data_IF_657443996200
#
_entry.id   IF_657443996200
#
_cell.length_a   1.000
_cell.length_b   1.000
_cell.length_c   1.000
_cell.angle_alpha   90.00
_cell.angle_beta   90.00
_cell.angle_gamma   90.00
#
_symmetry.space_group_name_H-M   'P 1'
#
loop_
_entity.id
_entity.type
_entity.pdbx_description
1 polymer ?
#
# COMPACT_ATOMS: atom_id res chain seq x y z
N UNK A 1 -1.88 50.24 43.79
CA UNK A 1 -0.89 49.05 42.86
C UNK A 1 -1.53 47.35 42.93
N UNK A 2 -2.53 47.40 44.32
CA UNK A 2 -2.82 45.91 44.53
C UNK A 2 -3.24 45.20 43.89
N UNK A 3 -4.07 45.99 42.54
CA UNK A 3 -4.98 45.07 41.70
C UNK A 3 -4.47 44.83 40.56
N UNK A 4 -3.29 45.01 40.12
CA UNK A 4 -1.94 44.64 39.07
C UNK A 4 -1.88 43.53 39.16
N UNK A 5 -1.43 43.20 40.56
CA UNK A 5 -1.21 41.87 41.43
C UNK A 5 -1.93 40.84 41.29
N UNK A 6 -3.56 40.92 41.22
CA UNK A 6 -4.39 40.00 41.38
C UNK A 6 -4.97 39.78 39.88
N UNK A 7 -4.92 40.91 39.08
CA UNK A 7 -5.23 40.79 37.24
C UNK A 7 -3.90 40.40 36.78
N UNK A 8 -2.63 40.02 36.75
CA UNK A 8 -1.62 39.56 36.46
C UNK A 8 -1.45 38.16 36.85
N UNK A 9 -1.85 37.76 38.14
CA UNK A 9 -1.87 36.38 38.43
C UNK A 9 -3.14 35.53 38.11
N UNK A 10 -4.22 36.12 37.92
CA UNK A 10 -5.28 35.15 37.22
C UNK A 10 -4.75 34.84 35.85
N UNK A 11 -4.27 35.79 34.93
CA UNK A 11 -4.05 35.52 33.57
C UNK A 11 -2.76 34.15 33.79
N UNK A 12 -1.91 34.42 34.50
CA UNK A 12 -0.59 33.48 34.54
C UNK A 12 -1.31 32.01 35.24
N UNK A 13 -2.24 31.73 35.63
CA UNK A 13 -2.95 30.41 36.17
C UNK A 13 -4.03 30.12 35.06
N UNK A 14 -4.52 31.20 33.92
CA UNK A 14 -5.38 30.71 33.12
C UNK A 14 -4.55 30.19 31.99
N UNK A 15 -2.75 30.88 32.07
CA UNK A 15 -2.26 30.28 30.85
C UNK A 15 -1.42 29.18 31.12
N UNK A 16 -0.93 28.66 32.52
CA UNK A 16 -0.83 27.16 32.83
C UNK A 16 -1.14 26.16 32.63
N UNK A 17 -3.08 26.72 33.31
CA UNK A 17 -3.99 25.69 33.44
C UNK A 17 -4.40 25.55 31.51
N UNK A 18 -4.00 26.04 30.50
CA UNK A 18 -4.42 26.39 29.30
C UNK A 18 -3.16 25.42 28.54
N UNK A 19 -1.85 25.70 29.17
CA UNK A 19 -0.79 25.01 28.82
C UNK A 19 -0.42 23.37 29.33
N UNK A 20 -0.87 23.49 30.03
CA UNK A 20 -1.62 22.25 31.00
C UNK A 20 -2.32 21.08 29.97
N UNK A 21 -3.67 21.84 30.31
CA UNK A 21 -4.62 21.41 29.30
C UNK A 21 -4.06 20.70 27.84
N UNK A 22 -3.43 21.89 27.12
CA UNK A 22 -2.64 21.50 25.74
C UNK A 22 -2.20 20.43 25.95
N UNK A 23 -1.09 20.16 26.73
CA UNK A 23 -0.04 19.13 26.89
C UNK A 23 -0.64 17.97 27.14
N UNK A 24 -1.60 17.61 28.09
CA UNK A 24 -2.15 16.64 28.60
C UNK A 24 -3.35 16.02 27.58
N UNK A 25 -4.09 16.42 26.61
CA UNK A 25 -4.59 16.50 25.45
C UNK A 25 -3.83 15.84 24.41
N UNK A 26 -2.84 16.40 24.11
CA UNK A 26 -1.86 16.20 23.29
C UNK A 26 -1.51 14.51 22.87
N UNK A 27 -0.80 14.45 24.60
CA UNK A 27 0.00 13.24 24.83
C UNK A 27 -1.35 12.44 24.85
N UNK A 28 -3.02 12.36 25.11
CA UNK A 28 -3.96 11.25 24.90
C UNK A 28 -3.83 10.73 23.27
N UNK A 29 -3.42 11.40 22.50
CA UNK A 29 -3.74 11.51 20.83
C UNK A 29 -2.76 10.58 20.90
N UNK A 30 -1.71 10.86 21.11
CA UNK A 30 -0.16 10.44 20.20
C UNK A 30 -0.34 8.59 20.43
N UNK A 31 -0.83 8.79 22.08
CA UNK A 31 -0.96 7.29 22.78
C UNK A 31 -1.81 6.33 22.62
N UNK A 32 -3.14 6.77 21.97
CA UNK A 32 -4.27 6.12 21.09
C UNK A 32 -4.07 5.28 19.45
N UNK A 33 -2.99 6.35 18.72
CA UNK A 33 -2.82 6.01 18.08
C UNK A 33 -1.41 4.88 17.46
N UNK A 34 -0.10 5.12 18.79
CA UNK A 34 0.57 4.30 18.69
C UNK A 34 -0.20 2.67 19.47
N UNK A 35 -1.32 2.87 20.37
CA UNK A 35 -1.89 1.75 20.64
C UNK A 35 -2.26 0.66 19.81
N UNK A 36 -3.47 1.73 18.49
CA UNK A 36 -3.44 1.07 17.88
C UNK A 36 -2.79 0.34 16.91
N UNK A 37 -1.72 1.19 16.47
CA UNK A 37 -0.61 0.50 15.23
C UNK A 37 0.03 -0.38 15.87
N UNK A 38 0.72 -0.73 17.71
CA UNK A 38 1.17 -1.68 18.05
C UNK A 38 0.22 -2.95 18.22
N UNK A 39 -1.10 -2.80 18.39
CA UNK A 39 -2.33 -3.65 18.39
C UNK A 39 -2.32 -4.39 16.70
N UNK A 40 -2.25 -3.70 15.86
CA UNK A 40 -2.15 -4.56 14.63
C UNK A 40 -0.67 -5.03 14.20
N UNK A 41 0.39 -4.60 14.67
CA UNK A 41 2.00 -4.97 14.95
C UNK A 41 1.84 -6.29 15.37
N UNK A 42 1.29 -6.34 16.98
CA UNK A 42 0.94 -7.55 17.35
C UNK A 42 0.07 -8.73 17.07
N UNK A 43 -1.06 -8.06 16.19
CA UNK A 43 -1.84 -9.17 15.58
C UNK A 43 -1.04 -9.87 14.47
N UNK A 44 -0.39 -8.79 13.23
CA UNK A 44 0.75 -9.53 12.47
C UNK A 44 1.65 -10.40 12.57
N UNK A 45 2.44 -10.29 13.59
CA UNK A 45 3.45 -11.05 14.14
C UNK A 45 2.46 -12.02 14.86
N UNK A 46 1.55 -12.36 15.37
CA UNK A 46 0.92 -13.55 16.36
C UNK A 46 0.50 -14.59 14.78
N UNK A 47 0.49 -14.03 13.46
CA UNK A 47 0.22 -14.87 12.08
C UNK A 47 1.62 -15.47 11.85
N UNK A 48 3.18 -14.77 12.02
CA UNK A 48 3.60 -15.00 11.06
C UNK A 48 4.46 -16.01 11.96
N UNK A 49 5.31 -17.90 11.43
CA UNK A 49 5.59 -18.19 12.25
C UNK A 49 7.12 -17.76 12.61
N UNK A 50 7.62 -18.07 14.45
CA UNK A 50 8.81 -17.25 14.86
C UNK A 50 9.99 -17.27 14.57
N UNK A 51 10.38 -17.92 13.73
CA UNK A 51 11.43 -18.25 12.86
C UNK A 51 11.83 -17.00 12.07
N UNK A 52 10.72 -16.40 11.58
CA UNK A 52 10.77 -15.55 10.35
C UNK A 52 10.28 -13.90 11.03
N UNK A 53 9.68 -13.83 12.18
CA UNK A 53 9.43 -12.58 12.44
C UNK A 53 10.54 -11.06 13.15
N UNK A 54 11.40 -11.77 12.91
CA UNK A 54 12.25 -10.56 12.99
C UNK A 54 12.35 -9.62 11.71
N UNK A 55 12.44 -10.27 10.41
CA UNK A 55 11.80 -9.29 9.10
C UNK A 55 10.92 -8.72 8.94
N UNK A 56 9.85 -9.04 9.66
CA UNK A 56 8.47 -8.30 9.71
C UNK A 56 8.82 -7.53 10.46
N UNK A 57 8.76 -7.89 11.99
CA UNK A 57 9.13 -6.67 12.56
C UNK A 57 10.32 -5.16 12.16
N UNK A 58 11.05 -5.64 11.98
CA UNK A 58 11.98 -4.32 11.12
C UNK A 58 10.87 -3.06 10.34
N UNK A 59 9.94 -4.02 9.32
CA UNK A 59 9.11 -3.18 8.28
C UNK A 59 7.75 -3.19 9.31
N UNK A 60 7.27 -3.45 10.05
CA UNK A 60 6.44 -3.07 11.04
C UNK A 60 6.76 -1.70 11.97
N UNK A 61 8.10 -1.41 11.98
CA UNK A 61 8.62 -0.52 13.41
C UNK A 61 8.94 0.56 12.03
N UNK A 62 9.14 0.44 11.23
CA UNK A 62 9.14 1.54 9.72
C UNK A 62 7.95 2.30 9.83
N UNK A 63 6.91 1.21 9.74
CA UNK A 63 5.51 1.89 8.95
C UNK A 63 4.86 2.73 10.57
N UNK A 64 5.13 1.69 11.94
CA UNK A 64 4.60 2.81 13.19
C UNK A 64 5.46 4.16 13.19
N UNK A 65 6.94 4.33 12.44
CA UNK A 65 7.39 5.17 12.87
C UNK A 65 7.15 6.10 11.88
N UNK A 66 6.44 5.81 10.73
CA UNK A 66 6.37 6.65 9.29
C UNK A 66 4.73 7.07 9.57
N UNK A 67 4.22 6.52 10.53
CA UNK A 67 2.56 6.29 11.06
C UNK A 67 2.41 7.46 12.08
N UNK A 68 3.15 7.61 13.03
CA UNK A 68 3.74 8.44 14.02
C UNK A 68 3.88 9.91 13.67
N UNK A 69 5.06 9.45 12.45
CA UNK A 69 4.88 11.52 12.04
C UNK A 69 4.40 12.00 11.05
N UNK A 70 3.34 11.02 10.93
CA UNK A 70 2.16 11.37 10.01
C UNK A 70 2.30 11.22 8.24
N UNK A 71 3.13 10.13 8.04
CA UNK A 71 3.54 10.45 6.59
C UNK A 71 2.78 9.54 6.14
N UNK A 72 2.14 8.83 6.71
CA UNK A 72 0.90 7.07 6.70
C UNK A 72 -0.28 8.06 6.81
N UNK A 73 -0.99 7.95 5.29
CA UNK A 73 -2.56 8.31 5.61
C UNK A 73 -3.33 7.29 6.00
N UNK A 74 -4.77 7.70 6.98
CA UNK A 74 -5.54 6.69 7.74
C UNK A 74 -5.98 5.68 6.94
N UNK A 75 -6.22 5.90 5.40
CA UNK A 75 -6.84 4.64 4.39
C UNK A 75 -5.80 3.47 4.65
N UNK A 76 -4.33 3.83 4.83
CA UNK A 76 -3.26 3.04 4.29
C UNK A 76 -3.43 2.24 6.00
N UNK A 77 -3.59 3.08 7.19
CA UNK A 77 -3.67 2.34 8.38
C UNK A 77 -4.93 1.12 8.61
N UNK A 78 -5.98 1.80 7.92
CA UNK A 78 -7.02 0.93 8.21
C UNK A 78 -7.14 -0.28 7.04
N UNK A 79 -6.95 -0.13 5.99
CA UNK A 79 -6.78 -1.14 5.19
C UNK A 79 -5.42 -2.03 5.73
N UNK A 80 -4.87 -1.49 6.11
CA UNK A 80 -3.88 -2.50 6.28
C UNK A 80 -4.08 -3.44 8.16
N UNK A 81 -5.12 -2.43 8.62
CA UNK A 81 -6.18 -3.32 9.82
C UNK A 81 -7.15 -4.00 9.21
N UNK A 82 -7.48 -4.06 8.36
CA UNK A 82 -8.74 -4.85 7.90
C UNK A 82 -8.17 -5.81 7.27
N UNK A 83 -6.76 -5.93 6.74
CA UNK A 83 -6.22 -7.16 6.46
C UNK A 83 -5.79 -7.98 7.18
N UNK A 84 -4.96 -7.86 8.78
CA UNK A 84 -4.68 -8.06 9.66
C UNK A 84 -5.88 -8.67 10.18
N UNK A 85 -7.31 -8.71 10.74
CA UNK A 85 -8.01 -8.48 11.39
C UNK A 85 -8.89 -9.58 10.27
N UNK A 86 -9.13 -9.93 8.95
CA UNK A 86 -9.57 -10.67 8.11
C UNK A 86 -8.81 -12.04 8.08
N UNK A 87 -7.42 -12.23 8.00
CA UNK A 87 -6.14 -13.06 8.33
C UNK A 87 -6.40 -13.49 9.59
N UNK A 88 -6.99 -12.89 10.60
CA UNK A 88 -7.34 -13.14 12.14
C UNK A 88 -8.29 -13.84 12.42
N UNK A 89 -9.61 -13.39 11.55
CA UNK A 89 -10.62 -14.20 11.75
C UNK A 89 -11.09 -15.22 10.45
N UNK A 90 -10.09 -15.60 10.14
CA UNK A 90 -9.60 -16.94 9.09
C UNK A 90 -9.01 -17.92 9.78
N UNK A 91 -8.17 -17.29 10.51
CA UNK A 91 -7.13 -18.43 11.05
C UNK A 91 -6.06 -18.84 10.14
N UNK A 92 -5.84 -18.18 9.95
CA UNK A 92 -4.78 -18.25 8.63
C UNK A 92 -3.65 -17.84 9.21
N UNK A 93 -2.27 -18.43 8.97
CA UNK A 93 -0.97 -18.04 9.42
C UNK A 93 -0.82 -17.57 8.09
N UNK A 94 0.71 -15.95 7.81
CA UNK A 94 0.57 -15.45 6.99
C UNK A 94 2.24 -15.95 6.71
N UNK A 95 2.94 -16.03 5.53
CA UNK A 95 4.62 -16.05 5.94
C UNK A 95 5.36 -14.73 5.85
N UNK A 96 6.43 -14.39 6.22
CA UNK A 96 6.67 -13.15 6.33
C UNK A 96 7.38 -12.81 4.87
N UNK A 97 7.11 -13.10 3.79
CA UNK A 97 7.01 -12.32 2.58
C UNK A 97 6.10 -11.66 2.30
N UNK A 98 4.92 -12.43 2.99
CA UNK A 98 3.91 -11.73 2.46
C UNK A 98 3.11 -10.83 3.87
N UNK A 99 3.97 -10.79 4.55
CA UNK A 99 3.77 -9.50 5.69
C UNK A 99 4.27 -8.74 5.13
N UNK A 100 5.66 -8.39 5.03
CA UNK A 100 5.87 -7.82 5.06
C UNK A 100 5.78 -6.56 3.36
N UNK A 101 5.26 -7.84 2.69
CA UNK A 101 4.34 -7.36 1.27
C UNK A 101 3.36 -6.29 1.65
N UNK A 102 2.55 -7.21 2.47
CA UNK A 102 1.20 -5.91 3.21
C UNK A 102 1.88 -4.69 3.71
N UNK A 103 2.79 -4.83 4.60
CA UNK A 103 3.64 -3.58 5.19
C UNK A 103 3.96 -2.54 4.10
N UNK A 104 4.38 -2.95 3.44
CA UNK A 104 5.26 -2.16 2.23
C UNK A 104 4.14 -1.67 0.95
N UNK A 105 3.37 -2.62 0.49
CA UNK A 105 1.79 -1.62 0.46
C UNK A 105 0.98 -1.20 0.54
N UNK A 106 1.40 -0.95 2.15
CA UNK A 106 0.55 -0.03 3.27
C UNK A 106 1.42 1.22 2.97
N UNK A 107 2.69 1.16 2.95
CA UNK A 107 4.06 2.03 3.10
C UNK A 107 3.76 2.84 1.51
N UNK A 108 3.60 2.15 0.58
CA UNK A 108 3.97 2.44 -0.50
C UNK A 108 3.14 2.76 -2.19
N UNK A 109 1.97 2.16 -1.57
CA UNK A 109 0.70 2.37 -3.07
C UNK A 109 -0.79 2.76 -2.04
N UNK A 110 -1.19 3.85 -2.47
CA UNK A 110 -2.32 4.12 -1.82
C UNK A 110 -3.43 2.82 -2.68
N UNK A 111 -3.48 2.07 -2.12
CA UNK A 111 -4.30 1.35 -2.45
C UNK A 111 -5.91 1.75 -3.30
N UNK A 112 -6.37 3.06 -3.71
CA UNK A 112 -6.82 4.03 -4.50
C UNK A 112 -6.55 3.23 -6.09
N UNK A 113 -7.44 2.26 -6.53
CA UNK A 113 -7.17 2.16 -7.82
C UNK A 113 -7.47 3.53 -8.78
N UNK A 114 -6.64 4.06 -9.54
CA UNK A 114 -6.57 5.51 -10.59
C UNK A 114 -8.03 5.47 -10.69
N UNK A 115 -8.96 6.37 -9.95
CA UNK A 115 -10.40 7.27 -10.65
C UNK A 115 -9.84 7.71 -11.91
N UNK A 116 -10.87 6.71 -12.64
CA UNK A 116 -10.78 6.88 -13.82
C UNK A 116 -10.37 8.62 -14.08
N UNK A 117 -9.55 9.21 -15.12
CA UNK A 117 -9.57 10.44 -15.30
C UNK A 117 -10.40 11.36 -15.75
N UNK A 118 -11.82 11.90 -15.32
CA UNK A 118 -12.50 12.65 -15.47
C UNK A 118 -11.71 13.88 -15.31
N UNK A 119 -11.23 14.50 -16.77
CA UNK A 119 -11.07 15.47 -17.00
C UNK A 119 -12.35 17.06 -16.53
N UNK A 120 -12.38 17.49 -15.87
CA UNK A 120 -13.18 18.34 -15.16
C UNK A 120 -11.77 19.23 -14.54
N UNK A 121 -11.62 19.80 -15.58
CA UNK A 121 -10.50 21.44 -15.05
C UNK A 121 -11.56 21.94 -14.01
N UNK A 122 -11.40 22.30 -12.54
CA UNK A 122 -12.27 22.95 -11.59
C UNK A 122 -11.53 24.25 -11.96
N UNK A 123 -11.40 25.46 -11.59
CA UNK A 123 -10.80 26.55 -11.29
C UNK A 123 -9.86 26.35 -10.49
N UNK A 124 -8.49 27.29 -10.61
CA UNK A 124 -7.65 27.01 -9.60
C UNK A 124 -7.92 28.09 -8.29
N UNK A 125 -8.67 26.76 -7.30
CA UNK A 125 -8.64 27.51 -5.65
C UNK A 125 -7.30 28.05 -5.52
N UNK A 126 -7.98 28.95 -4.38
CA UNK A 126 -6.77 29.92 -3.82
C UNK A 126 -5.97 29.16 -2.61
N UNK A 127 -4.79 29.08 -2.15
CA UNK A 127 -3.83 28.14 -1.54
C UNK A 127 -5.12 28.85 0.11
N UNK A 128 -5.27 27.37 0.22
CA UNK A 128 -6.17 27.09 1.46
C UNK A 128 -4.91 26.26 2.72
N UNK A 129 -4.83 27.25 3.33
CA UNK A 129 -4.05 26.35 4.91
C UNK A 129 -5.51 26.32 5.41
N UNK A 130 -5.83 25.65 6.29
CA UNK A 130 -5.44 24.44 7.45
C UNK A 130 -5.45 23.09 6.91
N UNK A 131 -4.38 22.20 6.21
CA UNK A 131 -5.15 20.78 5.71
C UNK A 131 -4.09 20.03 6.84
N UNK A 132 -3.37 20.40 8.14
CA UNK A 132 -2.66 20.29 9.27
C UNK A 132 -3.34 19.59 10.16
N UNK A 133 -4.70 20.35 10.56
CA UNK A 133 -5.77 19.97 12.03
C UNK A 133 -6.90 19.12 11.29
N UNK A 134 -7.07 18.76 9.62
CA UNK A 134 -8.15 17.91 9.72
C UNK A 134 -7.85 16.51 9.55
N UNK A 135 -5.93 16.29 9.23
CA UNK A 135 -5.08 15.09 9.16
C UNK A 135 -4.85 14.35 10.68
N UNK A 136 -4.61 15.33 11.51
CA UNK A 136 -4.72 14.70 13.08
C UNK A 136 -5.67 14.22 13.46
N UNK A 137 -7.25 14.92 13.12
CA UNK A 137 -8.13 14.22 13.66
C UNK A 137 -8.54 13.42 13.06
N UNK A 138 -8.41 13.40 11.40
CA UNK A 138 -8.74 11.68 10.55
C UNK A 138 -7.81 10.94 11.16
N UNK A 139 -6.60 10.78 11.20
CA UNK A 139 -5.82 9.83 12.07
C UNK A 139 -6.13 9.24 13.61
N UNK A 140 -6.49 10.41 14.13
CA UNK A 140 -7.46 9.84 15.76
C UNK A 140 -8.57 9.03 15.43
N UNK A 141 -9.88 9.20 14.81
CA UNK A 141 -10.53 8.65 14.37
C UNK A 141 -10.39 7.39 13.67
N UNK A 142 -9.41 7.21 12.57
CA UNK A 142 -9.03 5.48 12.32
C UNK A 142 -8.52 4.97 13.44
N UNK A 143 -7.25 5.61 14.04
CA UNK A 143 -7.13 4.76 15.08
C UNK A 143 -8.21 4.26 16.45
N UNK A 144 -8.80 5.36 16.55
CA UNK A 144 -10.17 4.91 17.15
C UNK A 144 -10.91 3.54 16.58
N UNK A 145 -11.45 3.86 15.73
CA UNK A 145 -11.93 3.11 14.53
C UNK A 145 -11.07 1.47 14.38
N UNK A 146 -9.82 1.50 14.32
CA UNK A 146 -9.02 0.28 14.38
C UNK A 146 -9.35 -0.48 15.45
N UNK A 147 -8.70 0.05 16.88
CA UNK A 147 -9.34 -0.74 17.90
C UNK A 147 -10.47 -0.93 18.59
N UNK A 148 -11.81 -0.40 17.73
CA UNK A 148 -13.05 -1.10 17.94
C UNK A 148 -13.13 -2.18 17.39
N UNK A 149 -12.63 -2.59 16.37
CA UNK A 149 -12.75 -3.24 15.19
C UNK A 149 -11.86 -4.58 15.63
N UNK A 150 -10.64 -4.44 16.31
CA UNK A 150 -10.23 -5.69 17.21
C UNK A 150 -11.20 -6.13 18.26
N UNK A 151 -11.99 -5.09 19.18
CA UNK A 151 -12.74 -5.66 20.11
C UNK A 151 -13.81 -6.23 19.22
N UNK A 152 -14.72 -5.62 18.10
CA UNK A 152 -15.43 -6.66 17.69
C UNK A 152 -14.83 -8.05 17.12
N UNK A 153 -13.71 -8.05 16.53
CA UNK A 153 -13.16 -9.37 16.28
C UNK A 153 -13.48 -10.42 17.57
N UNK A 154 -13.00 -9.72 18.53
CA UNK A 154 -12.75 -10.64 20.08
C UNK A 154 -14.08 -10.95 20.51
N UNK A 155 -14.88 -10.43 20.66
CA UNK A 155 -16.22 -10.29 20.73
C UNK A 155 -16.71 -11.62 19.53
N UNK A 156 -17.04 -11.37 18.94
CA UNK A 156 -17.60 -11.91 17.70
C UNK A 156 -16.96 -13.77 17.52
N UNK A 157 -15.49 -13.56 18.01
CA UNK A 157 -14.59 -15.01 17.87
C UNK A 157 -15.14 -15.53 19.40
N UNK A 158 -15.30 -15.33 20.69
CA UNK A 158 -15.86 -15.60 21.59
C UNK A 158 -17.19 -16.45 21.27
N UNK A 159 -17.94 -15.95 20.44
CA UNK A 159 -19.10 -16.64 20.09
C UNK A 159 -19.23 -17.86 19.21
N UNK A 160 -18.54 -17.40 17.86
CA UNK A 160 -18.45 -18.39 16.87
C UNK A 160 -17.80 -19.22 17.50
N UNK A 161 -16.99 -19.63 18.40
CA UNK A 161 -15.89 -20.63 18.88
C UNK A 161 -16.69 -21.65 19.94
N UNK A 162 -18.30 -21.57 20.12
CA UNK A 162 -18.90 -22.30 20.60
C UNK A 162 -20.15 -22.64 19.84
N UNK A 163 -19.83 -22.40 18.69
CA UNK A 163 -21.31 -23.04 17.39
C UNK A 163 -20.67 -23.47 16.10
N UNK A 164 -20.64 -24.86 15.78
CA UNK A 164 -20.33 -25.19 15.24
C UNK A 164 -20.30 -25.10 13.41
N UNK A 165 -21.76 -24.20 13.32
CA UNK A 165 -22.41 -23.52 12.00
C UNK A 165 -21.38 -22.63 11.62
N UNK A 166 -20.23 -22.27 12.18
CA UNK A 166 -19.10 -21.43 12.00
C UNK A 166 -17.93 -21.95 11.13
N UNK A 167 -17.51 -23.17 11.53
CA UNK A 167 -16.69 -23.69 11.28
C UNK A 167 -16.00 -23.24 9.88
N UNK A 168 -16.89 -23.39 8.39
CA UNK A 168 -16.14 -23.37 7.25
C UNK A 168 -16.24 -21.82 6.68
N UNK A 169 -17.02 -20.92 7.36
CA UNK A 169 -16.44 -19.45 6.59
C UNK A 169 -16.43 -18.69 7.97
N UNK A 170 -15.92 -17.32 8.07
CA UNK A 170 -15.56 -16.27 8.73
C UNK A 170 -16.49 -15.97 8.87
N UNK A 171 -16.86 -16.15 10.67
CA UNK A 171 -18.06 -15.45 11.27
C UNK A 171 -18.02 -13.68 11.04
N UNK A 172 -16.97 -12.55 10.59
CA UNK A 172 -16.79 -11.23 10.65
C UNK A 172 -15.89 -11.50 9.42
N UNK A 173 -16.33 -10.13 8.62
CA UNK A 173 -15.29 -9.66 7.30
C UNK A 173 -15.07 -7.91 7.78
N UNK A 174 -13.68 -7.75 7.38
CA UNK A 174 -13.93 -6.19 7.34
C UNK A 174 -13.00 -5.43 6.30
N UNK A 175 -13.82 -4.49 5.98
CA UNK A 175 -13.82 -3.52 4.88
C UNK A 175 -12.88 -2.35 5.24
N UNK A 176 -12.37 -1.63 4.24
CA UNK A 176 -11.75 -0.21 4.45
C UNK A 176 -12.05 1.06 3.54
N UNK A 177 -13.22 0.58 2.92
CA UNK A 177 -13.67 1.15 1.79
C UNK A 177 -14.20 2.29 1.79
N UNK A 178 -14.87 2.65 3.14
CA UNK A 178 -15.49 4.23 3.58
C UNK A 178 -15.23 4.39 4.79
N UNK A 179 -14.06 4.05 5.28
CA UNK A 179 -13.78 3.86 6.69
C UNK A 179 -13.75 2.23 7.36
N UNK A 180 -13.02 1.88 8.20
CA UNK A 180 -13.23 0.72 8.63
C UNK A 180 -14.38 -0.03 9.09
N UNK A 181 -14.93 -0.85 8.79
CA UNK A 181 -16.35 -1.63 9.42
C UNK A 181 -16.12 -3.52 8.94
N UNK A 182 -16.82 -3.34 9.98
CA UNK A 182 -16.83 -5.19 10.51
C UNK A 182 -18.84 -4.96 9.46
N UNK A 183 -18.46 -6.47 8.81
CA UNK A 183 -19.71 -6.98 8.23
C UNK A 183 -20.02 -8.06 9.16
N UNK A 184 -21.24 -8.54 9.59
CA UNK A 184 -21.19 -9.70 10.68
C UNK A 184 -21.92 -10.72 10.22
N UNK A 185 -21.87 -11.77 10.66
CA UNK A 185 -23.11 -12.86 10.25
C UNK A 185 -24.32 -12.63 11.07
N UNK A 186 -25.88 -12.35 10.51
CA UNK A 186 -27.10 -12.46 10.89
C UNK A 186 -27.43 -13.40 12.06
N UNK A 187 -26.11 -14.46 12.17
CA UNK A 187 -27.51 -15.47 12.71
C UNK A 187 -26.73 -15.34 14.41
N UNK A 188 -25.15 -14.30 13.98
CA UNK A 188 -24.81 -13.95 15.76
C UNK A 188 -25.20 -12.70 16.35
N UNK A 189 -26.45 -12.13 15.36
CA UNK A 189 -26.84 -10.62 15.88
C UNK A 189 -27.44 -10.70 17.37
N UNK A 190 -27.77 -12.30 17.54
CA UNK A 190 -28.89 -11.95 19.20
C UNK A 190 -28.15 -11.84 19.80
N UNK A 191 -26.47 -12.89 19.71
CA UNK A 191 -25.70 -12.91 20.59
C UNK A 191 -24.48 -11.40 20.90
N UNK A 192 -24.33 -11.06 19.58
CA UNK A 192 -23.48 -9.75 19.85
C UNK A 192 -24.17 -8.63 20.09
N UNK A 193 -25.12 -8.31 19.85
CA UNK A 193 -26.19 -7.25 20.37
C UNK A 193 -25.85 -7.54 21.78
N UNK A 194 -26.29 -7.79 22.28
CA UNK A 194 -26.32 -8.08 24.14
C UNK A 194 -24.88 -7.71 24.58
N UNK A 195 -23.64 -7.91 24.13
CA UNK A 195 -22.51 -6.99 24.79
C UNK A 195 -22.57 -5.79 24.83
N UNK A 196 -21.84 -5.43 25.93
CA UNK A 196 -22.04 -3.49 25.75
C UNK A 196 -20.80 -3.10 25.05
N UNK A 197 -19.86 -4.10 25.29
CA UNK A 197 -18.40 -3.82 24.10
C UNK A 197 -19.07 -3.38 22.68
N UNK A 198 -20.25 -3.89 22.44
CA UNK A 198 -20.26 -3.69 21.22
C UNK A 198 -21.71 -2.33 20.40
N UNK A 199 -21.77 -1.83 21.57
CA UNK A 199 -22.59 -0.62 21.97
C UNK A 199 -22.12 0.59 21.45
N UNK A 200 -21.08 1.32 20.75
CA UNK A 200 -20.17 1.97 20.43
C UNK A 200 -19.65 1.71 18.99
N UNK A 201 -20.04 0.53 18.56
CA UNK A 201 -19.26 0.17 17.06
C UNK A 201 -20.94 0.37 16.41
N UNK A 202 -22.02 -0.47 17.29
CA UNK A 202 -23.06 0.39 16.80
C UNK A 202 -23.42 1.58 16.43
N UNK A 203 -23.38 2.37 17.45
CA UNK A 203 -23.54 3.87 17.33
C UNK A 203 -23.08 4.61 16.12
N UNK A 204 -21.38 4.38 15.80
CA UNK A 204 -20.98 4.43 14.77
C UNK A 204 -21.17 3.91 13.57
N UNK A 205 -22.19 3.02 13.69
CA UNK A 205 -22.30 2.56 12.09
C UNK A 205 -20.99 1.53 11.62
N UNK A 206 -20.20 1.17 12.55
CA UNK A 206 -19.29 0.60 11.94
C UNK A 206 -19.23 -1.04 11.85
N UNK A 207 -20.82 -1.10 12.28
CA UNK A 207 -21.05 -2.80 11.91
C UNK A 207 -22.30 -2.70 11.38
N UNK A 208 -22.13 -3.65 10.20
CA UNK A 208 -23.13 -4.17 8.96
C UNK A 208 -23.27 -4.93 8.87
N UNK A 209 -24.91 -5.68 8.90
CA UNK A 209 -24.83 -7.08 9.12
C UNK A 209 -25.42 -7.67 7.86
N UNK A 210 -25.35 -8.97 7.87
CA UNK A 210 -25.16 -9.82 6.47
C UNK A 210 -25.90 -11.55 6.10
N UNK A 211 -26.72 -11.51 6.01
CA UNK A 211 -27.49 -12.94 6.52
C UNK A 211 -26.82 -14.12 5.58
N UNK A 212 -26.10 -13.77 4.76
CA UNK A 212 -25.17 -14.74 3.82
C UNK A 212 -23.92 -14.52 3.87
N UNK A 213 -23.39 -14.47 4.89
CA UNK A 213 -22.21 -13.69 4.95
C UNK A 213 -20.80 -14.87 4.10
N UNK A 214 -21.48 -15.89 4.73
CA UNK A 214 -20.77 -17.31 3.95
C UNK A 214 -20.65 -17.83 2.59
N UNK A 215 -21.65 -17.34 1.82
CA UNK A 215 -22.13 -17.45 0.23
C UNK A 215 -20.79 -15.96 -0.25
N UNK A 216 -21.64 -15.02 0.20
CA UNK A 216 -20.60 -13.95 -0.37
C UNK A 216 -19.03 -13.54 -0.72
N UNK A 217 -18.62 -14.12 0.50
CA UNK A 217 -17.40 -14.71 0.74
C UNK A 217 -16.92 -15.62 0.07
N UNK A 218 -17.44 -16.92 -0.20
CA UNK A 218 -16.66 -18.13 -1.31
C UNK A 218 -17.32 -17.10 -2.87
N UNK A 219 -17.87 -16.56 -2.74
CA UNK A 219 -18.77 -16.03 -4.18
C UNK A 219 -17.55 -14.86 -4.81
N UNK A 220 -16.48 -14.57 -3.33
CA UNK A 220 -15.64 -13.64 -3.96
C UNK A 220 -14.79 -13.84 -4.12
N UNK A 221 -14.02 -14.83 -3.01
CA UNK A 221 -12.89 -16.03 -3.35
C UNK A 221 -12.84 -16.35 -4.67
N UNK A 222 -13.88 -17.34 -5.32
CA UNK A 222 -14.25 -17.73 -6.37
C UNK A 222 -13.58 -16.54 -7.79
N UNK A 223 -14.54 -15.21 -7.45
CA UNK A 223 -14.04 -14.07 -8.57
C UNK A 223 -12.69 -13.55 -8.16
N UNK A 224 -11.79 -14.03 -7.20
CA UNK A 224 -10.45 -13.55 -7.05
C UNK A 224 -9.87 -14.67 -7.51
N UNK A 225 -10.17 -15.78 -7.34
CA UNK A 225 -9.37 -17.26 -8.19
C UNK A 225 -9.49 -16.82 -9.60
N UNK A 226 -10.73 -16.76 -10.01
CA UNK A 226 -10.82 -16.74 -11.73
C UNK A 226 -9.65 -15.22 -12.16
N UNK A 227 -9.69 -14.35 -11.71
CA UNK A 227 -9.02 -12.88 -11.84
C UNK A 227 -7.37 -13.18 -11.68
N UNK A 228 -7.21 -14.03 -10.44
CA UNK A 228 -5.62 -14.40 -10.21
C UNK A 228 -5.49 -15.26 -11.28
N UNK A 229 -6.39 -16.23 -12.09
CA UNK A 229 -6.00 -17.32 -13.54
C UNK A 229 -5.91 -16.17 -14.14
N UNK A 230 -6.48 -15.34 -14.74
CA UNK A 230 -6.57 -14.89 -15.87
C UNK A 230 -5.16 -13.74 -16.08
N UNK A 231 -5.25 -13.29 -14.79
CA UNK A 231 -3.82 -12.62 -14.89
C UNK A 231 -2.58 -13.23 -15.03
N UNK A 232 -2.93 -14.15 -14.59
CA UNK A 232 -1.61 -15.21 -14.79
C UNK A 232 -1.26 -15.91 -16.51
N UNK A 233 -2.60 -16.09 -17.11
CA UNK A 233 -2.63 -16.03 -18.53
C UNK A 233 -1.94 -14.93 -19.55
N UNK A 234 -2.31 -13.89 -18.89
CA UNK A 234 -1.71 -12.75 -19.60
C UNK A 234 -0.38 -12.31 -19.26
N UNK A 235 0.28 -13.03 -17.86
CA UNK A 235 1.48 -12.54 -17.59
C UNK A 235 2.51 -13.74 -18.64
N UNK A 236 2.14 -14.64 -18.34
CA UNK A 236 2.41 -15.90 -19.35
C UNK A 236 2.49 -15.43 -20.69
N UNK A 237 1.36 -15.37 -21.53
CA UNK A 237 1.75 -14.43 -22.48
C UNK A 237 2.38 -13.48 -23.13
N UNK A 238 2.88 -12.65 -22.06
CA UNK A 238 3.71 -11.36 -21.99
C UNK A 238 5.17 -11.96 -21.92
N UNK A 239 5.43 -13.22 -21.01
CA UNK A 239 6.63 -13.26 -21.21
C UNK A 239 7.22 -13.92 -22.37
N UNK A 240 5.91 -14.84 -23.19
CA UNK A 240 6.47 -15.81 -24.31
C UNK A 240 6.29 -14.65 -25.70
N UNK A 241 5.69 -13.11 -25.43
CA UNK A 241 6.50 -12.63 -26.18
C UNK A 241 7.33 -11.61 -26.15
N UNK A 242 8.05 -11.62 -24.97
CA UNK A 242 9.07 -11.56 -24.55
C UNK A 242 10.63 -11.90 -24.94
N UNK A 243 10.34 -13.31 -24.73
CA UNK A 243 11.10 -14.18 -25.55
C UNK A 243 11.23 -14.28 -27.10
N UNK A 244 10.29 -14.50 -27.64
CA UNK A 244 9.90 -14.20 -29.05
C UNK A 244 11.07 -12.93 -29.71
N UNK A 245 10.68 -11.57 -28.80
CA UNK A 245 10.98 -10.60 -29.17
C UNK A 245 13.13 -10.88 -28.86
N UNK A 246 13.19 -11.27 -27.76
CA UNK A 246 14.59 -11.75 -27.74
C UNK A 246 15.60 -12.41 -28.67
N UNK A 247 14.75 -13.35 -29.05
CA UNK A 247 14.78 -14.32 -30.03
C UNK A 247 15.12 -13.98 -31.42
N UNK A 248 14.27 -12.65 -31.53
CA UNK A 248 14.26 -12.10 -33.40
C UNK A 248 15.79 -11.24 -32.93
N UNK A 249 15.76 -10.09 -31.49
CA UNK A 249 16.72 -9.48 -31.42
C UNK A 249 18.22 -10.23 -31.29
N UNK A 250 18.17 -11.53 -31.18
CA UNK A 250 19.77 -12.14 -31.15
C UNK A 250 19.74 -12.45 -32.82
N UNK A 251 18.81 -13.18 -33.48
CA UNK A 251 19.19 -13.48 -35.14
C UNK A 251 19.45 -12.09 -35.72
N UNK A 252 18.74 -11.00 -35.22
CA UNK A 252 19.57 -9.43 -35.83
C UNK A 252 21.26 -9.27 -35.31
N UNK A 253 20.85 -9.70 -34.07
CA UNK A 253 23.10 -9.51 -33.80
C UNK A 253 23.76 -10.29 -34.53
N UNK A 254 23.14 -11.31 -34.92
CA UNK A 254 24.01 -12.72 -35.42
C UNK A 254 24.40 -12.13 -37.15
N UNK A 255 23.04 -11.55 -37.98
CA UNK A 255 23.03 -11.25 -38.90
C UNK A 255 23.99 -9.99 -38.92
N UNK A 256 23.89 -8.82 -38.32
CA UNK A 256 25.20 -7.51 -37.76
C UNK A 256 26.58 -8.59 -37.84
N UNK A 257 26.44 -9.57 -36.86
CA UNK A 257 28.14 -9.65 -36.67
C UNK A 257 28.38 -10.25 -38.12
N UNK A 258 27.56 -11.27 -39.06
CA UNK A 258 28.23 -11.40 -40.25
C UNK A 258 28.59 -11.09 -40.74
N UNK A 259 27.88 -9.64 -41.28
CA UNK A 259 28.26 -8.61 -42.39
C UNK A 259 29.24 -7.74 -41.59
N UNK A 260 29.89 -7.44 -40.61
CA UNK A 260 30.34 -6.99 -40.49
C UNK A 260 32.13 -7.65 -40.51
N UNK A 261 31.89 -9.14 -40.40
CA UNK A 261 32.82 -10.22 -40.93
C UNK A 261 33.48 -10.06 -42.48
N UNK A 262 32.03 -9.17 -43.17
CA UNK A 262 32.72 -9.47 -44.71
C UNK A 262 31.84 -10.39 -45.21
N UNK A 263 31.00 -11.27 -44.66
CA UNK A 263 30.18 -12.21 -45.08
C UNK A 263 29.17 -10.72 -46.08
N UNK A 264 28.93 -10.76 -47.29
CA UNK A 264 27.95 -10.62 -48.63
C UNK A 264 26.82 -11.30 -48.73
N UNK A 265 25.62 -10.73 -47.60
CA UNK A 265 24.08 -11.00 -47.69
C UNK A 265 23.91 -10.94 -49.35
N UNK A 266 23.12 -11.89 -49.76
CA UNK A 266 22.22 -12.06 -51.02
C UNK A 266 21.15 -10.64 -50.87
N UNK A 267 20.57 -10.09 -51.87
CA UNK A 267 19.51 -8.92 -51.94
C UNK A 267 18.19 -9.97 -50.88
N UNK A 268 17.94 -10.95 -50.55
CA UNK A 268 16.60 -11.48 -50.37
C UNK A 268 16.85 -11.39 -48.41
N UNK A 269 18.28 -11.38 -48.26
CA UNK A 269 18.45 -11.30 -46.54
C UNK A 269 18.49 -10.07 -46.47
N UNK A 270 18.66 -9.20 -47.16
CA UNK A 270 18.74 -7.91 -46.95
C UNK A 270 17.45 -7.57 -46.74
N UNK A 271 16.77 -8.01 -47.33
CA UNK A 271 14.98 -7.22 -47.35
C UNK A 271 14.43 -8.31 -45.80
N UNK A 272 14.73 -9.38 -45.76
CA UNK A 272 14.54 -9.46 -44.39
C UNK A 272 14.95 -9.23 -43.13
N UNK A 273 16.14 -8.68 -43.06
CA UNK A 273 16.66 -7.88 -41.83
C UNK A 273 16.18 -6.38 -41.84
N UNK A 274 15.69 -5.58 -43.06
CA UNK A 274 14.83 -4.34 -43.26
C UNK A 274 13.18 -4.98 -42.88
N UNK A 275 12.47 -5.71 -43.19
CA UNK A 275 11.15 -6.38 -42.53
C UNK A 275 11.16 -6.58 -41.07
N UNK A 276 12.42 -7.38 -40.66
CA UNK A 276 12.19 -7.38 -39.73
C UNK A 276 12.74 -6.26 -38.55
N UNK A 277 13.72 -5.36 -38.65
CA UNK A 277 13.61 -4.15 -38.31
C UNK A 277 12.66 -3.27 -38.28
N UNK A 278 11.56 -3.33 -39.28
CA UNK A 278 10.54 -2.75 -39.51
C UNK A 278 9.68 -3.22 -38.39
N UNK A 279 9.12 -4.13 -38.50
CA UNK A 279 8.39 -5.02 -37.28
C UNK A 279 8.69 -4.59 -36.15
N UNK A 280 10.19 -4.80 -35.78
CA UNK A 280 10.53 -4.37 -34.32
C UNK A 280 9.93 -2.69 -34.26
N UNK A 281 10.80 -1.95 -34.73
CA UNK A 281 10.45 -0.43 -34.62
C UNK A 281 8.91 -0.33 -34.74
N UNK A 282 8.29 -0.80 -35.76
CA UNK A 282 6.67 -0.79 -35.42
C UNK A 282 6.09 -1.01 -33.73
N UNK A 283 6.48 -2.41 -33.46
CA UNK A 283 5.84 -2.70 -31.69
C UNK A 283 6.63 -1.92 -30.72
N UNK A 284 7.94 -1.47 -31.12
CA UNK A 284 8.96 -1.19 -29.58
C UNK A 284 8.16 0.17 -29.71
N UNK A 285 8.21 1.29 -31.13
CA UNK A 285 7.26 2.77 -31.34
C UNK A 285 6.23 3.02 -30.78
N UNK A 286 5.25 1.94 -29.70
CA UNK A 286 4.36 2.38 -29.56
C UNK A 286 4.51 2.58 -27.78
N UNK A 287 5.60 2.07 -27.01
CA UNK A 287 5.63 2.32 -25.61
C UNK A 287 7.07 2.36 -25.21
N UNK A 288 7.29 3.51 -24.29
CA UNK A 288 8.25 3.78 -23.23
C UNK A 288 9.47 3.93 -23.05
N UNK A 289 10.32 3.12 -24.16
CA UNK A 289 11.60 3.39 -24.14
C UNK A 289 12.03 3.06 -25.71
N UNK A 290 13.47 3.78 -25.84
CA UNK A 290 14.09 3.71 -27.22
C UNK A 290 15.20 3.04 -27.00
N UNK A 291 15.38 2.20 -28.35
CA UNK A 291 16.63 1.22 -28.27
C UNK A 291 17.79 2.31 -29.14
N UNK A 292 18.59 2.42 -29.07
CA UNK A 292 19.86 2.66 -29.27
C UNK A 292 21.50 1.55 -29.57
N UNK A 293 21.97 1.97 -30.60
CA UNK A 293 22.98 0.81 -30.94
C UNK A 293 23.96 1.98 -30.98
N UNK A 294 24.81 1.43 -29.64
CA UNK A 294 26.59 2.16 -29.20
C UNK A 294 27.21 2.19 -30.44
N UNK A 295 28.28 2.96 -30.66
CA UNK A 295 29.39 2.60 -31.72
C UNK A 295 30.61 1.37 -30.84
N UNK A 296 29.87 0.74 -30.13
CA UNK A 296 30.74 -0.29 -29.87
C UNK A 296 29.67 -1.38 -30.32
N UNK A 297 28.74 -1.33 -31.19
CA UNK A 297 27.54 -2.71 -31.59
C UNK A 297 27.00 -3.06 -30.21
N UNK A 298 27.04 -2.91 -29.38
CA UNK A 298 26.07 -2.83 -27.90
C UNK A 298 24.52 -1.91 -28.13
N UNK A 299 23.50 -3.15 -28.17
CA UNK A 299 22.14 -2.56 -27.66
C UNK A 299 21.68 -1.94 -26.60
N UNK A 300 21.47 -0.68 -26.58
CA UNK A 300 21.39 -0.21 -25.41
C UNK A 300 20.09 0.28 -25.09
N UNK A 301 18.84 -0.19 -24.29
CA UNK A 301 17.63 0.10 -23.99
C UNK A 301 17.74 1.35 -23.34
N UNK A 302 17.55 2.50 -23.80
CA UNK A 302 16.97 3.86 -22.85
C UNK A 302 15.44 3.80 -22.74
N UNK A 303 15.17 3.66 -21.34
CA UNK A 303 13.85 4.31 -20.78
C UNK A 303 13.31 5.68 -21.13
N UNK A 304 12.55 5.74 -21.72
CA UNK A 304 12.20 7.59 -22.36
C UNK A 304 11.96 8.30 -21.03
N UNK A 305 12.81 8.85 -20.16
CA UNK A 305 12.51 9.49 -19.07
C UNK A 305 11.79 10.30 -19.59
N UNK A 306 10.24 10.58 -19.17
CA UNK A 306 9.71 11.79 -19.56
C UNK A 306 10.22 13.16 -18.64
N UNK A 307 11.03 14.18 -20.04
CA UNK A 307 12.04 15.11 -19.38
C UNK A 307 11.82 15.84 -18.44
N UNK A 308 12.35 15.98 -17.11
CA UNK A 308 12.31 16.54 -16.31
C UNK A 308 14.13 17.35 -16.93
N UNK A 309 14.10 18.99 -17.16
CA UNK A 309 15.26 19.50 -17.20
C UNK A 309 16.47 19.70 -16.49
N UNK A 310 17.72 18.77 -17.07
CA UNK A 310 18.78 19.65 -17.09
C UNK A 310 19.72 20.03 -15.18
N UNK A 311 20.91 19.66 -14.76
CA UNK A 311 21.98 20.17 -14.17
C UNK A 311 23.20 19.53 -14.62
N UNK A 312 23.72 19.99 -16.00
CA UNK A 312 25.53 19.29 -15.82
C UNK A 312 26.29 20.09 -14.67
N UNK A 313 26.46 18.86 -13.71
CA UNK A 313 27.91 19.08 -13.03
C UNK A 313 29.08 18.40 -13.96
N UNK A 314 30.29 19.73 -14.35
CA UNK A 314 31.15 19.13 -14.34
C UNK A 314 31.93 18.84 -13.18
N UNK A 315 32.52 17.77 -12.89
CA UNK A 315 33.61 17.38 -12.10
C UNK A 315 35.06 17.62 -12.36
N UNK A 316 35.55 18.44 -11.85
CA UNK A 316 37.05 18.98 -12.19
C UNK A 316 37.82 17.78 -11.22
N UNK A 317 38.85 17.08 -11.96
CA UNK A 317 40.06 15.79 -12.05
C UNK A 317 41.01 17.33 -10.96
N UNK A 318 41.32 16.50 -9.91
CA UNK A 318 41.78 17.14 -8.49
C UNK A 318 43.44 16.38 -8.68
N UNK A 319 44.19 16.42 -9.12
CA UNK A 319 45.39 15.08 -8.91
C UNK A 319 45.79 15.71 -7.41
N UNK A 320 46.41 14.62 -6.74
CA UNK A 320 47.51 15.16 -5.76
C UNK A 320 48.17 13.72 -5.87
N UNK A 321 49.57 13.95 -5.97
CA UNK A 321 50.82 12.93 -5.38
C UNK A 321 51.34 13.35 -3.69
N UNK A 322 51.35 12.33 -3.20
CA UNK A 322 52.52 12.67 -2.22
C UNK A 322 52.58 13.66 -0.95
N UNK A 323 52.75 13.30 0.14
CA UNK A 323 54.05 13.40 1.36
C UNK A 323 53.70 12.61 2.44
N UNK A 324 54.63 12.48 3.05
CA UNK A 324 55.28 11.60 4.45
C UNK A 324 53.89 9.97 4.40
#
# INVERSE_FOLDING_TARGET
MSNVWREYGAIAVLLVVAIGGYLFLSRSEEDLMARALETVSDHLLALVPEQDRDRTLASLEEFERRAAEGEVPPEQIEWLAASVLNLSSSGSSLASEEAEMMVSLALNDSPLLPEPAVSRQAPPRPPSTPVQKSRKKDLLESAGRVSEMFNVLTEVKGWSGQDSTFRDAPPVRFYSDRGLRAVVDERLRGEVERAERFDRARQESLVAWQSRLAESVEAEAERKAVMAQELGQLWAAVKDSMIQEAAQLEKLATMRSLESRGFMFGPEMESLAVDLEGQLKSRIGGGAFSLSVGQDGQLRLESRGTGTSGRTSTASRANAQSSN
#
